data_IF_977190810521
#
_entry.id   IF_977190810521
#
_cell.length_a   1.000
_cell.length_b   1.000
_cell.length_c   1.000
_cell.angle_alpha   90.00
_cell.angle_beta   90.00
_cell.angle_gamma   90.00
#
_symmetry.space_group_name_H-M   'P 1'
#
loop_
_entity.id
_entity.type
_entity.pdbx_description
1 polymer ?
#
# COMPACT_ATOMS: atom_id res chain seq x y z
N UNK A 1 -9.21 -6.58 9.87
CA UNK A 1 -10.60 -5.66 9.80
C UNK A 1 -10.71 -4.84 8.81
N UNK A 2 -11.64 -5.12 8.01
CA UNK A 2 -12.50 -4.44 6.95
C UNK A 2 -12.32 -3.28 6.49
N UNK A 3 -11.80 -2.17 6.02
CA UNK A 3 -12.02 -0.76 6.24
C UNK A 3 -13.83 -0.68 6.29
N UNK A 4 -14.24 -0.11 7.27
CA UNK A 4 -15.19 0.67 7.56
C UNK A 4 -14.83 1.71 6.14
N UNK A 5 -16.36 1.91 5.81
CA UNK A 5 -16.49 2.79 4.73
C UNK A 5 -16.06 4.68 5.42
N UNK A 6 -16.22 5.09 6.38
CA UNK A 6 -15.29 5.83 7.10
C UNK A 6 -14.08 5.71 6.98
N UNK A 7 -13.48 5.14 6.83
CA UNK A 7 -12.07 4.65 7.40
C UNK A 7 -11.32 4.86 5.62
N UNK A 8 -12.47 4.24 4.48
CA UNK A 8 -12.14 4.31 3.22
C UNK A 8 -12.32 6.10 2.85
N UNK A 9 -13.33 6.24 2.96
CA UNK A 9 -13.24 8.01 2.86
C UNK A 9 -12.61 8.99 3.47
N UNK A 10 -12.15 8.92 4.58
CA UNK A 10 -10.96 9.46 5.64
C UNK A 10 -9.53 9.11 4.99
N UNK A 11 -8.93 7.88 4.30
CA UNK A 11 -7.89 7.61 3.85
C UNK A 11 -7.65 8.81 2.64
N UNK A 12 -8.90 9.61 2.02
CA UNK A 12 -8.52 10.67 1.14
C UNK A 12 -8.16 11.96 1.61
N UNK A 13 -8.38 11.83 2.84
CA UNK A 13 -8.58 13.37 3.51
C UNK A 13 -6.56 13.34 3.55
N UNK A 14 -6.09 14.49 3.24
CA UNK A 14 -5.31 15.32 3.67
C UNK A 14 -4.58 15.22 4.69
N UNK A 15 -3.42 14.66 5.20
CA UNK A 15 -2.87 15.00 6.91
C UNK A 15 -3.82 13.82 7.93
N UNK A 16 -4.42 13.25 7.35
CA UNK A 16 -5.24 11.65 7.65
C UNK A 16 -4.57 11.12 8.91
N UNK A 17 -3.47 11.06 8.69
CA UNK A 17 -2.28 10.27 9.10
C UNK A 17 -1.82 10.84 10.26
N UNK A 18 -2.46 11.95 10.25
CA UNK A 18 -1.35 13.12 11.71
C UNK A 18 -2.79 13.01 12.95
N UNK A 19 -4.31 12.88 12.36
CA UNK A 19 -4.88 12.20 13.63
C UNK A 19 -4.70 11.14 14.21
N UNK A 20 -4.01 9.52 13.38
CA UNK A 20 -4.11 8.79 13.72
C UNK A 20 -2.68 8.03 14.07
N UNK A 21 -1.37 9.17 14.28
CA UNK A 21 0.00 9.12 14.64
C UNK A 21 0.14 8.26 15.08
N UNK A 22 -0.34 7.86 16.66
CA UNK A 22 0.17 6.89 17.61
C UNK A 22 -0.19 5.52 16.55
N UNK A 23 -0.53 5.08 15.54
CA UNK A 23 -0.62 4.00 14.34
C UNK A 23 0.14 4.32 12.99
N UNK A 24 1.02 5.40 13.27
CA UNK A 24 1.45 5.95 12.11
C UNK A 24 2.91 5.12 11.52
N UNK A 25 3.14 5.16 10.31
CA UNK A 25 5.01 4.68 10.16
C UNK A 25 5.45 5.63 10.61
N UNK A 26 5.13 6.66 10.81
CA UNK A 26 6.27 7.88 11.31
C UNK A 26 6.52 7.38 12.85
N UNK A 27 5.51 7.20 13.82
CA UNK A 27 5.81 7.14 15.10
C UNK A 27 6.29 6.12 15.37
N UNK A 28 6.49 4.47 14.72
CA UNK A 28 6.94 3.49 14.58
C UNK A 28 8.47 3.60 14.63
N UNK A 29 8.64 4.49 13.51
CA UNK A 29 10.11 4.74 13.39
C UNK A 29 10.70 5.96 14.17
N UNK A 30 9.98 6.69 14.82
CA UNK A 30 10.28 7.67 15.86
C UNK A 30 10.93 6.28 17.32
N UNK A 31 10.05 5.81 17.54
CA UNK A 31 10.33 4.83 18.61
C UNK A 31 11.37 3.75 18.02
N UNK A 32 11.67 3.71 17.31
CA UNK A 32 12.93 2.48 16.84
C UNK A 32 14.11 3.19 16.73
N UNK A 33 14.13 4.99 16.18
CA UNK A 33 15.27 5.72 16.64
C UNK A 33 15.33 6.29 18.00
N UNK A 34 14.86 6.09 19.12
CA UNK A 34 14.65 5.94 20.37
C UNK A 34 15.09 4.55 21.17
N UNK A 35 15.37 3.95 19.87
CA UNK A 35 15.78 2.23 20.46
C UNK A 35 14.57 1.43 21.35
N UNK A 36 13.36 1.85 20.85
CA UNK A 36 12.19 1.12 21.59
C UNK A 36 11.97 -0.38 20.38
N UNK A 37 11.84 -1.16 21.03
CA UNK A 37 11.46 -2.56 20.27
C UNK A 37 9.94 -2.90 20.10
N UNK A 38 9.27 -2.31 19.37
CA UNK A 38 8.00 -2.46 19.20
C UNK A 38 7.54 -3.79 18.39
N UNK A 39 5.85 -4.49 18.83
CA UNK A 39 5.53 -5.52 18.67
C UNK A 39 6.05 -5.30 16.92
N UNK A 40 5.16 -4.81 15.95
CA UNK A 40 5.75 -4.76 14.62
C UNK A 40 7.28 -5.07 14.14
N UNK A 41 8.51 -4.40 15.10
CA UNK A 41 9.64 -4.89 14.78
C UNK A 41 10.31 -6.39 15.38
N UNK A 42 9.51 -6.81 16.22
CA UNK A 42 9.85 -7.84 16.84
C UNK A 42 9.04 -9.23 15.55
N UNK A 43 7.87 -9.02 15.33
CA UNK A 43 6.93 -9.74 14.29
C UNK A 43 8.01 -9.68 12.88
N UNK A 44 8.31 -8.91 12.39
CA UNK A 44 8.79 -8.29 11.10
C UNK A 44 10.45 -8.10 11.03
N UNK A 45 11.46 -8.08 11.74
CA UNK A 45 12.64 -7.61 11.74
C UNK A 45 13.76 -8.82 12.80
N UNK A 46 14.67 -9.72 12.04
CA UNK A 46 15.04 -10.84 12.39
C UNK A 46 16.15 -10.11 13.59
N UNK A 47 16.12 -10.63 15.04
CA UNK A 47 17.21 -10.32 15.76
C UNK A 47 18.38 -9.55 15.83
N UNK A 48 19.31 -9.76 14.73
CA UNK A 48 20.54 -9.11 14.04
C UNK A 48 20.06 -8.34 13.39
N UNK A 49 19.16 -7.89 12.67
CA UNK A 49 18.70 -7.19 11.87
C UNK A 49 18.46 -5.67 12.63
N UNK A 50 17.75 -5.99 14.15
CA UNK A 50 17.44 -5.07 14.64
C UNK A 50 18.11 -3.54 15.02
N UNK A 51 19.64 -3.76 15.11
CA UNK A 51 20.84 -2.71 15.33
C UNK A 51 20.27 -1.68 13.55
N UNK A 52 20.48 -2.66 13.02
CA UNK A 52 20.49 -2.07 11.50
C UNK A 52 19.35 -0.96 11.25
N UNK A 53 18.14 -1.85 11.55
CA UNK A 53 16.67 -1.02 11.70
C UNK A 53 16.59 -0.25 12.25
N UNK A 54 17.37 0.35 13.95
CA UNK A 54 17.37 1.80 14.85
C UNK A 54 18.39 2.55 14.04
N UNK A 55 19.53 1.85 13.17
CA UNK A 55 20.20 2.90 12.63
C UNK A 55 19.15 3.96 11.71
N UNK A 56 18.81 3.16 10.76
CA UNK A 56 18.05 3.37 9.62
C UNK A 56 17.22 4.30 9.72
N UNK A 57 16.40 4.17 10.87
CA UNK A 57 15.34 4.65 11.66
C UNK A 57 16.00 6.09 12.25
N UNK A 58 16.84 6.18 12.94
CA UNK A 58 18.07 7.70 13.32
C UNK A 58 18.06 8.40 11.81
N UNK A 59 18.80 7.51 11.13
CA UNK A 59 19.10 8.35 9.97
C UNK A 59 17.68 9.08 9.50
N UNK A 60 16.64 8.42 9.00
CA UNK A 60 15.58 9.13 8.93
C UNK A 60 14.58 10.23 9.56
N UNK A 61 14.89 10.12 10.69
CA UNK A 61 14.55 11.18 11.96
C UNK A 61 15.06 12.35 11.83
N UNK A 62 16.77 12.03 11.79
CA UNK A 62 17.77 13.66 11.20
C UNK A 62 17.28 13.80 9.87
N UNK A 63 17.19 12.90 8.72
CA UNK A 63 16.69 13.66 7.56
C UNK A 63 15.54 14.21 7.85
N UNK A 64 14.64 14.20 8.05
CA UNK A 64 13.31 14.79 8.98
C UNK A 64 13.48 15.77 9.82
N UNK A 65 14.50 15.97 10.60
CA UNK A 65 14.73 17.43 11.79
C UNK A 65 15.68 18.28 10.70
N UNK A 66 16.72 17.44 9.67
CA UNK A 66 16.94 18.45 8.71
C UNK A 66 16.69 19.19 7.81
N UNK A 67 15.33 18.39 7.26
CA UNK A 67 14.59 19.31 6.39
C UNK A 67 13.13 20.26 7.12
N UNK A 68 13.15 20.10 7.88
CA UNK A 68 12.32 21.33 8.92
C UNK A 68 13.15 22.54 9.42
N UNK A 69 14.65 22.09 9.83
CA UNK A 69 15.72 23.18 10.14
C UNK A 69 16.11 24.17 8.82
N UNK A 70 16.55 23.11 8.11
CA UNK A 70 17.18 23.91 6.75
C UNK A 70 15.55 24.78 5.75
N UNK A 71 14.46 24.37 5.85
CA UNK A 71 13.22 25.07 5.87
C UNK A 71 13.22 26.10 6.43
N UNK A 72 12.94 26.10 7.76
CA UNK A 72 13.18 27.19 8.59
C UNK A 72 14.36 28.16 7.85
N UNK A 73 15.36 27.47 8.24
CA UNK A 73 16.56 28.53 7.87
C UNK A 73 16.49 29.73 6.29
N UNK A 74 15.99 28.77 5.60
CA UNK A 74 15.92 29.35 4.62
C UNK A 74 14.33 30.21 4.42
N UNK A 75 13.55 30.47 4.84
CA UNK A 75 12.03 30.74 4.97
C UNK A 75 11.32 30.24 3.68
N UNK A 76 11.80 28.84 3.65
CA UNK A 76 10.37 28.34 2.30
C UNK A 76 10.68 27.28 2.98
N UNK A 77 9.45 26.63 2.52
CA UNK A 77 8.78 25.45 2.96
C UNK A 77 9.11 24.19 2.32
N UNK A 78 10.12 24.93 0.82
CA UNK A 78 9.89 23.46 -0.32
C UNK A 78 11.00 22.05 0.43
N UNK A 79 11.97 22.80 1.33
CA UNK A 79 12.38 21.35 1.55
C UNK A 79 12.19 20.33 2.75
N UNK A 80 11.13 20.67 3.27
CA UNK A 80 10.24 19.91 4.48
C UNK A 80 8.76 19.37 3.65
N UNK A 81 8.23 19.73 2.74
CA UNK A 81 7.81 19.41 1.40
C UNK A 81 7.99 18.30 0.81
N UNK A 82 9.64 18.48 -0.16
CA UNK A 82 10.39 17.60 -0.81
C UNK A 82 10.23 16.20 0.03
N UNK A 83 10.13 16.10 1.44
CA UNK A 83 10.62 15.20 2.45
C UNK A 83 9.11 14.26 2.72
N UNK A 84 8.53 15.38 3.13
CA UNK A 84 7.03 15.29 3.34
C UNK A 84 5.89 14.56 2.68
N UNK A 85 5.73 15.54 1.62
CA UNK A 85 5.02 15.35 0.63
C UNK A 85 4.34 14.57 -0.19
N UNK A 86 5.65 13.78 -0.60
CA UNK A 86 5.11 12.50 -1.42
C UNK A 86 4.54 10.90 -0.51
N UNK A 87 4.68 11.50 0.75
CA UNK A 87 3.77 10.55 1.92
C UNK A 87 2.03 11.38 2.15
N UNK A 88 2.03 12.46 1.98
CA UNK A 88 1.06 13.25 2.01
C UNK A 88 0.01 13.37 1.03
N UNK A 89 0.65 12.91 -0.65
CA UNK A 89 0.74 13.01 -1.72
C UNK A 89 0.12 11.55 -2.14
N UNK A 90 0.90 10.29 -0.88
CA UNK A 90 0.60 9.06 -0.82
C UNK A 90 -1.22 8.88 -0.95
N UNK A 91 -2.23 9.76 -0.05
CA UNK A 91 -3.87 9.58 -0.63
C UNK A 91 -3.82 9.76 -1.92
N UNK A 92 -3.28 10.12 -2.94
CA UNK A 92 -3.54 9.69 -4.16
C UNK A 92 -2.89 8.56 -5.00
N UNK A 93 -2.31 8.12 -4.25
CA UNK A 93 -1.75 6.36 -4.36
C UNK A 93 -2.60 5.49 -3.81
N UNK A 94 -3.46 6.07 -2.83
CA UNK A 94 -4.14 5.17 -2.24
C UNK A 94 -5.57 4.99 -3.15
N UNK A 95 -5.34 5.88 -3.87
CA UNK A 95 -6.47 5.43 -4.80
C UNK A 95 -6.39 4.22 -5.39
N UNK A 96 -4.85 4.03 -6.14
CA UNK A 96 -4.37 2.40 -6.95
C UNK A 96 -4.83 1.64 -6.06
N UNK A 97 -3.65 1.61 -4.64
CA UNK A 97 -3.88 0.45 -3.46
C UNK A 97 -4.94 0.07 -3.24
N UNK A 98 -6.19 1.02 -3.18
CA UNK A 98 -7.25 0.43 -2.51
C UNK A 98 -7.71 -0.68 -3.48
N UNK A 99 -7.47 -0.25 -4.92
CA UNK A 99 -8.57 -1.51 -5.72
C UNK A 99 -7.67 -2.66 -5.59
N UNK A 100 -6.46 -2.86 -5.13
CA UNK A 100 -5.95 -4.41 -4.83
C UNK A 100 -5.95 -5.44 -3.93
N UNK A 101 -6.95 -5.17 -2.60
CA UNK A 101 -7.85 -6.09 -1.84
C UNK A 101 -8.97 -5.47 -1.82
N UNK A 102 -9.51 -4.41 -1.69
CA UNK A 102 -10.85 -3.84 -1.22
C UNK A 102 -12.17 -4.62 -1.67
N UNK A 103 -13.41 -5.15 -1.10
CA UNK A 103 -14.39 -6.16 -1.51
C UNK A 103 -14.41 -7.39 -1.98
N UNK A 104 -12.69 -7.95 -1.81
CA UNK A 104 -12.76 -9.40 -2.11
C UNK A 104 -11.94 -9.59 -0.57
N UNK A 105 -12.27 -11.29 -0.79
CA UNK A 105 -12.11 -12.40 0.31
C UNK A 105 -10.55 -12.14 1.27
N UNK A 106 -10.42 -11.92 2.39
CA UNK A 106 -9.16 -12.13 3.25
C UNK A 106 -8.84 -14.04 3.88
N UNK A 107 -7.49 -14.09 4.08
CA UNK A 107 -7.43 -15.66 4.67
C UNK A 107 -7.34 -16.54 3.70
N UNK A 108 -7.62 -16.66 2.43
CA UNK A 108 -7.25 -17.62 1.85
C UNK A 108 -6.02 -17.78 0.72
N UNK A 109 -5.67 -18.73 0.96
CA UNK A 109 -4.13 -18.92 0.72
C UNK A 109 -4.06 -18.81 -0.79
N UNK A 110 -5.02 -19.11 -1.56
CA UNK A 110 -4.66 -18.94 -3.28
C UNK A 110 -4.97 -17.21 -2.96
N UNK A 111 -4.00 -16.40 -3.64
CA UNK A 111 -4.05 -14.80 -3.65
C UNK A 111 -5.06 -14.50 -4.77
N UNK A 112 -5.22 -15.49 -5.65
CA UNK A 112 -6.11 -15.29 -6.56
C UNK A 112 -6.97 -14.80 -6.50
N UNK A 113 -7.35 -15.27 -5.46
CA UNK A 113 -9.43 -14.99 -4.87
C UNK A 113 -8.63 -13.44 -4.20
N UNK A 114 -8.16 -13.39 -3.38
CA UNK A 114 -7.77 -12.29 -2.23
C UNK A 114 -7.33 -10.78 -3.01
N UNK A 115 -6.63 -10.93 -4.20
CA UNK A 115 -5.94 -9.95 -5.07
C UNK A 115 -6.17 -9.51 -6.43
N UNK A 116 -6.40 -8.19 -6.46
CA UNK A 116 -6.51 -7.44 -8.12
C UNK A 116 -5.63 -7.15 -8.36
N UNK A 117 -5.60 -7.45 -10.31
CA UNK A 117 -4.62 -6.95 -11.17
C UNK A 117 -5.78 -5.86 -11.64
N UNK A 118 -5.01 -4.38 -11.87
CA UNK A 118 -5.94 -3.60 -12.64
C UNK A 118 -4.52 -3.01 -13.57
N UNK A 119 -5.48 -2.55 -15.04
CA UNK A 119 -4.54 -2.20 -16.31
C UNK A 119 -4.75 -0.50 -16.05
N UNK A 120 -3.10 -0.03 -16.22
CA UNK A 120 -2.78 1.08 -16.32
C UNK A 120 -2.37 1.60 -17.76
N UNK A 121 -2.27 2.80 -17.92
CA UNK A 121 -1.37 3.63 -19.32
C UNK A 121 -0.01 3.71 -18.69
N UNK A 122 0.74 3.58 -19.28
CA UNK A 122 2.45 3.21 -19.10
C UNK A 122 3.03 4.56 -18.24
N UNK A 123 2.37 5.49 -17.88
CA UNK A 123 3.13 6.49 -17.47
C UNK A 123 2.71 6.08 -15.93
N UNK A 124 1.40 5.91 -15.67
CA UNK A 124 1.11 5.20 -14.40
C UNK A 124 1.78 4.46 -13.63
N UNK A 125 1.38 3.43 -14.55
CA UNK A 125 2.40 1.95 -14.47
C UNK A 125 3.74 1.95 -13.87
N UNK A 126 4.56 2.74 -14.65
CA UNK A 126 5.73 3.02 -14.51
C UNK A 126 5.91 4.09 -12.68
N UNK A 127 5.23 5.11 -12.83
CA UNK A 127 4.99 5.78 -11.36
C UNK A 127 4.42 5.12 -10.32
N UNK A 128 4.07 3.84 -10.64
CA UNK A 128 3.38 3.01 -9.36
C UNK A 128 3.76 1.63 -9.48
N UNK A 129 5.44 1.17 -10.13
CA UNK A 129 5.98 0.22 -9.88
C UNK A 129 5.43 -0.93 -10.64
N UNK A 130 4.87 -1.32 -11.66
CA UNK A 130 3.78 -1.89 -11.97
C UNK A 130 3.21 -3.04 -10.93
N UNK A 131 3.01 -2.22 -9.95
CA UNK A 131 2.02 -3.04 -8.71
C UNK A 131 0.90 -2.89 -9.09
N UNK A 132 -0.07 -2.20 -9.67
CA UNK A 132 -1.21 -2.67 -10.69
C UNK A 132 -1.27 -4.34 -11.18
N UNK A 133 -0.37 -4.91 -11.26
CA UNK A 133 -0.02 -6.43 -11.97
C UNK A 133 0.31 -7.50 -10.39
N UNK A 134 -0.93 -6.99 -8.80
CA UNK A 134 -1.19 -7.16 -7.85
C UNK A 134 -1.32 -8.69 -7.65
N UNK A 135 -1.83 -9.52 -8.39
CA UNK A 135 -1.99 -10.76 -8.35
C UNK A 135 -0.62 -11.43 -8.83
N UNK A 136 0.00 -11.26 -9.70
CA UNK A 136 1.09 -11.85 -9.88
C UNK A 136 2.30 -11.30 -8.86
N UNK A 137 2.26 -10.47 -7.92
CA UNK A 137 3.08 -9.79 -7.28
C UNK A 137 2.92 -10.80 -5.87
N UNK A 138 1.99 -11.17 -5.60
CA UNK A 138 1.19 -12.13 -4.61
C UNK A 138 1.89 -13.23 -4.65
N UNK A 139 1.72 -14.13 -6.04
CA UNK A 139 2.14 -15.30 -6.41
C UNK A 139 3.12 -15.51 -6.41
N UNK A 140 3.69 -14.10 -7.02
CA UNK A 140 5.88 -14.37 -7.05
C UNK A 140 6.35 -13.09 -6.52
N UNK A 141 5.93 -12.88 -5.06
CA UNK A 141 6.81 -11.61 -4.48
C UNK A 141 8.08 -11.71 -4.82
N UNK A 142 9.16 -12.71 -4.82
CA UNK A 142 10.10 -12.18 -5.24
C UNK A 142 10.83 -11.63 -6.84
N UNK A 143 9.80 -12.18 -7.70
CA UNK A 143 10.02 -11.11 -8.89
C UNK A 143 9.81 -10.22 -8.54
N UNK A 144 11.11 -9.05 -9.46
CA UNK A 144 11.33 -7.76 -9.36
C UNK A 144 10.03 -6.80 -10.32
N UNK A 145 9.63 -5.70 -9.90
CA UNK A 145 8.69 -5.33 -10.22
C UNK A 145 8.33 -4.82 -12.13
N UNK A 146 9.36 -4.18 -11.92
CA UNK A 146 9.97 -4.09 -13.62
C UNK A 146 9.32 -5.62 -14.95
N UNK A 147 9.47 -6.41 -14.02
CA UNK A 147 9.45 -8.41 -14.81
C UNK A 147 7.73 -8.47 -14.28
N UNK A 148 7.32 -8.15 -13.89
CA UNK A 148 5.93 -8.51 -13.38
C UNK A 148 4.57 -8.42 -14.81
N UNK A 149 5.07 -6.90 -15.45
CA UNK A 149 4.55 -7.61 -16.99
C UNK A 149 4.33 -8.29 -17.67
N UNK A 150 6.04 -8.89 -17.87
CA UNK A 150 6.25 -10.35 -18.25
C UNK A 150 5.95 -11.30 -17.52
N UNK A 151 5.71 -11.45 -16.56
CA UNK A 151 5.04 -12.56 -15.82
C UNK A 151 3.73 -12.77 -16.24
N UNK A 152 3.17 -11.91 -15.82
CA UNK A 152 1.66 -11.27 -16.39
C UNK A 152 1.38 -12.33 -17.61
N UNK A 153 1.97 -11.61 -18.43
CA UNK A 153 1.84 -12.87 -19.87
C UNK A 153 2.10 -13.98 -20.24
N UNK A 154 3.43 -14.57 -19.20
CA UNK A 154 3.63 -16.18 -19.45
C UNK A 154 2.59 -16.91 -18.23
N UNK A 155 2.12 -16.20 -17.20
CA UNK A 155 1.29 -16.56 -16.43
C UNK A 155 -0.75 -16.82 -16.70
N UNK A 156 -0.86 -15.68 -18.02
CA UNK A 156 -2.01 -15.81 -18.05
C UNK A 156 -3.30 -16.10 -18.35
N UNK A 157 -2.90 -17.49 -18.43
CA UNK A 157 -3.91 -18.34 -18.77
C UNK A 157 -4.59 -19.21 -16.84
N UNK A 158 -3.54 -18.49 -15.93
CA UNK A 158 -3.42 -19.12 -14.37
C UNK A 158 -4.76 -17.69 -14.05
N UNK A 159 -4.36 -16.39 -14.51
CA UNK A 159 -4.96 -15.50 -13.58
C UNK A 159 -6.53 -15.17 -14.05
N UNK A 160 -6.78 -14.42 -12.89
CA UNK A 160 -8.30 -13.64 -12.58
C UNK A 160 -8.39 -13.06 -13.93
N UNK A 161 -9.50 -12.27 -14.76
CA UNK A 161 -9.30 -11.29 -15.12
C UNK A 161 -9.32 -10.14 -14.93
N UNK A 162 -7.93 -9.50 -15.09
CA UNK A 162 -8.11 -7.92 -14.87
C UNK A 162 -9.16 -6.73 -15.13
N UNK A 163 -9.20 -6.42 -13.88
CA UNK A 163 -9.86 -4.67 -14.79
C UNK A 163 -9.29 -3.72 -15.35
N UNK A 164 -9.99 -3.32 -16.56
CA UNK A 164 -9.65 -2.63 -17.75
C UNK A 164 -8.83 -1.44 -17.01
N UNK A 165 -9.40 -0.79 -16.09
CA UNK A 165 -9.14 0.56 -15.79
C UNK A 165 -9.51 0.50 -14.06
N UNK A 166 -8.89 2.20 -13.64
CA UNK A 166 -9.21 2.19 -12.79
C UNK A 166 -10.74 2.37 -11.71
N UNK A 167 -11.61 2.83 -12.73
CA UNK A 167 -12.90 3.64 -13.05
C UNK A 167 -13.63 2.20 -12.95
N UNK A 168 -13.29 0.87 -14.02
CA UNK A 168 -13.83 -0.72 -13.90
C UNK A 168 -13.60 -1.39 -12.94
N UNK A 169 -12.39 -1.18 -11.67
CA UNK A 169 -11.90 -1.79 -10.89
C UNK A 169 -13.19 -0.76 -9.62
N UNK A 170 -13.20 0.78 -9.14
CA UNK A 170 -14.42 1.08 -8.39
C UNK A 170 -15.83 0.88 -8.82
N UNK A 171 -16.02 0.65 -10.02
CA UNK A 171 -17.54 -0.02 -10.05
C UNK A 171 -17.81 -0.75 -9.48
N UNK A 172 -16.84 -1.98 -9.56
CA UNK A 172 -17.05 -3.32 -8.43
C UNK A 172 -17.16 -3.00 -6.85
N UNK A 173 -15.95 -1.92 -6.44
CA UNK A 173 -15.17 -1.82 -5.42
C UNK A 173 -16.81 -0.74 -4.82
N UNK A 174 -17.12 0.27 -5.05
CA UNK A 174 -17.93 0.82 -4.09
C UNK A 174 -19.09 -0.04 -4.14
N UNK A 175 -19.92 -0.14 -4.79
CA UNK A 175 -21.18 -1.31 -4.39
C UNK A 175 -20.99 -2.30 -3.33
N UNK A 176 -19.82 -3.20 -3.56
CA UNK A 176 -19.20 -3.84 -2.50
C UNK A 176 -18.79 -3.74 -1.23
N UNK A 177 -18.20 -2.55 -0.85
CA UNK A 177 -18.01 -1.72 0.63
C UNK A 177 -19.00 -1.35 1.01
N UNK A 178 -20.39 -0.84 0.39
CA UNK A 178 -21.48 -0.32 1.01
C UNK A 178 -22.14 -2.13 1.45
N UNK A 179 -22.36 -3.08 0.62
CA UNK A 179 -22.42 -4.20 1.15
C UNK A 179 -22.21 -4.67 2.65
N UNK A 180 -20.53 -4.39 2.46
CA UNK A 180 -19.80 -5.30 3.44
C UNK A 180 -20.07 -4.29 4.90
N UNK A 181 -20.41 -3.19 4.73
CA UNK A 181 -20.63 -2.17 6.23
C UNK A 181 -21.64 -2.69 6.42
N UNK A 182 -22.63 -3.44 5.70
CA UNK A 182 -24.12 -3.87 6.55
C UNK A 182 -24.43 -5.46 6.63
N UNK A 183 -23.29 -6.22 5.62
CA UNK A 183 -22.95 -7.66 5.83
C UNK A 183 -21.31 -8.34 5.91
N UNK A 184 -20.88 -8.20 6.83
CA UNK A 184 -19.30 -8.47 6.68
C UNK A 184 -18.85 -9.37 6.00
N UNK A 185 -20.02 -10.54 5.84
CA UNK A 185 -19.62 -12.01 5.31
C UNK A 185 -19.66 -11.91 3.56
N UNK A 186 -19.96 -10.40 3.22
CA UNK A 186 -19.92 -10.56 1.87
C UNK A 186 -18.74 -9.97 1.07
N UNK A 187 -18.58 -10.85 -0.14
CA UNK A 187 -17.28 -10.42 -0.37
C UNK A 187 -17.80 -10.31 -2.48
N UNK A 188 -16.45 -9.97 -3.11
CA UNK A 188 -16.91 -10.32 -4.26
C UNK A 188 -16.04 -11.54 -4.72
N UNK A 189 -16.77 -12.38 -5.26
CA UNK A 189 -15.82 -13.49 -5.94
C UNK A 189 -15.43 -13.73 -7.17
N UNK A 190 -14.29 -13.70 -7.50
CA UNK A 190 -13.87 -13.96 -8.57
C UNK A 190 -13.54 -15.16 -9.67
N UNK A 191 -13.81 -15.28 -10.99
CA UNK A 191 -13.75 -16.56 -11.61
C UNK A 191 -11.98 -16.69 -11.40
N UNK A 192 -11.73 -17.61 -11.20
CA UNK A 192 -10.39 -17.94 -11.59
C UNK A 192 -10.09 -19.23 -12.34
N UNK A 193 -9.05 -19.19 -13.33
CA UNK A 193 -9.20 -20.54 -13.48
C UNK A 193 -8.71 -21.79 -13.07
N UNK A 194 -9.42 -22.81 -13.38
CA UNK A 194 -8.69 -23.75 -12.81
C UNK A 194 -7.61 -24.27 -13.40
N UNK A 195 -6.37 -24.41 -12.06
CA UNK A 195 -5.11 -25.17 -12.37
C UNK A 195 -5.00 -26.39 -13.24
N UNK A 196 -4.97 -26.59 -14.59
CA UNK A 196 -4.78 -27.80 -15.10
C UNK A 196 -3.41 -28.07 -14.36
#
# INVERSE_FOLDING_TARGET
>A
EYPSLKSFLFSFVPFYELIYFKNSFKFETIKHALGYTTPVMRDCIPENEISKCRLISRIHVLLWIASFALSFYLMNPLPALLIFFPRYWGNIINIFNMTQHLGLPEDIKDHRYTTRSVRFNPIFSFLYWHMEYHVEHHMFPSVPSYNLPKLSNLIKDQLPKANTSLYDAYKEILPAIVKQHKDNSYHILKEVPSSS
#
